data_IF_930294717566
#
_entry.id   IF_930294717566
#
_cell.length_a   1.000
_cell.length_b   1.000
_cell.length_c   1.000
_cell.angle_alpha   90.00
_cell.angle_beta   90.00
_cell.angle_gamma   90.00
#
_symmetry.space_group_name_H-M   'P 1'
#
loop_
_entity.id
_entity.type
_entity.pdbx_description
1 polymer ?
#
# COMPACT_ATOMS: atom_id res chain seq x y z
N UNK A 1 4.46 -13.01 16.51
CA UNK A 1 4.10 -14.29 17.11
C UNK A 1 4.37 -15.55 16.38
N UNK A 2 4.99 -16.44 17.91
CA UNK A 2 5.74 -17.62 17.47
C UNK A 2 4.08 -18.56 17.06
N UNK A 3 4.29 -19.69 15.78
CA UNK A 3 3.53 -19.99 15.17
C UNK A 3 3.25 -21.67 15.66
N UNK A 4 2.04 -21.99 15.95
CA UNK A 4 1.43 -23.28 16.96
C UNK A 4 2.76 -24.25 16.38
N UNK A 5 2.94 -24.87 15.11
CA UNK A 5 3.73 -25.74 14.81
C UNK A 5 5.36 -25.79 15.41
N UNK A 6 5.49 -24.30 15.53
CA UNK A 6 7.11 -24.41 16.08
C UNK A 6 6.79 -24.70 17.99
N UNK A 7 6.00 -24.30 18.61
CA UNK A 7 5.58 -24.78 19.63
C UNK A 7 5.30 -25.97 20.21
N UNK A 8 4.66 -26.81 18.82
CA UNK A 8 5.02 -28.53 19.27
C UNK A 8 6.20 -28.82 18.49
N UNK A 9 6.90 -28.47 18.01
CA UNK A 9 8.63 -28.97 17.93
C UNK A 9 9.00 -28.65 19.55
N UNK A 10 8.78 -27.29 20.23
CA UNK A 10 9.42 -26.96 21.29
C UNK A 10 9.06 -28.54 22.19
N UNK A 11 7.93 -28.55 22.12
CA UNK A 11 7.10 -29.62 22.89
C UNK A 11 7.75 -31.30 22.82
N UNK A 12 7.86 -31.69 21.33
CA UNK A 12 8.18 -32.26 21.01
C UNK A 12 9.84 -32.98 21.30
N UNK A 13 10.39 -32.19 21.47
CA UNK A 13 12.21 -32.16 21.66
C UNK A 13 11.75 -31.92 23.18
N UNK A 14 11.19 -31.73 23.71
CA UNK A 14 10.89 -31.48 25.62
C UNK A 14 12.09 -29.91 26.14
N UNK A 15 11.98 -29.03 25.26
CA UNK A 15 12.69 -27.91 25.40
C UNK A 15 11.88 -26.96 26.05
N UNK A 16 9.86 -27.14 26.04
CA UNK A 16 9.23 -26.69 26.40
C UNK A 16 8.55 -27.42 27.68
N UNK A 17 8.43 -27.15 28.82
CA UNK A 17 7.60 -27.94 29.78
C UNK A 17 6.48 -27.33 30.49
N UNK A 18 5.16 -27.64 30.38
CA UNK A 18 4.16 -26.87 31.08
C UNK A 18 3.56 -27.97 32.34
N UNK A 19 3.48 -27.16 33.39
CA UNK A 19 3.82 -28.35 35.04
C UNK A 19 1.95 -27.37 35.57
N UNK A 20 0.81 -27.73 35.09
CA UNK A 20 -0.21 -27.34 35.65
C UNK A 20 -0.71 -28.00 37.01
N UNK A 21 -1.34 -26.95 37.83
CA UNK A 21 -2.00 -27.26 39.20
C UNK A 21 -3.18 -26.25 39.50
N UNK A 22 -3.85 -26.66 40.45
CA UNK A 22 -4.76 -26.04 41.06
C UNK A 22 -4.32 -25.74 42.32
N UNK A 23 -4.36 -24.37 42.96
CA UNK A 23 -4.08 -24.19 44.19
C UNK A 23 -5.66 -24.14 45.42
N UNK A 24 -5.28 -24.41 46.38
CA UNK A 24 -6.25 -24.53 47.57
C UNK A 24 -7.11 -23.53 47.56
N UNK A 25 -7.29 -22.21 46.87
CA UNK A 25 -8.36 -21.04 46.54
C UNK A 25 -9.53 -21.24 44.94
N UNK A 26 -9.04 -22.62 44.82
CA UNK A 26 -9.53 -23.04 43.41
C UNK A 26 -8.81 -22.39 42.22
N UNK A 27 -7.69 -21.94 42.04
CA UNK A 27 -6.71 -20.98 40.99
C UNK A 27 -6.30 -22.11 40.17
N UNK A 28 -6.57 -22.22 38.84
CA UNK A 28 -6.28 -23.03 37.74
C UNK A 28 -4.73 -22.41 37.74
N UNK A 29 -3.32 -22.70 37.85
CA UNK A 29 -1.70 -22.33 37.98
C UNK A 29 -1.16 -22.91 36.81
N UNK A 30 -0.27 -22.66 35.87
CA UNK A 30 0.99 -23.58 35.14
C UNK A 30 2.06 -22.65 35.75
N UNK A 31 3.12 -23.57 35.75
CA UNK A 31 4.74 -23.41 35.79
C UNK A 31 5.69 -23.43 34.41
N UNK A 32 5.69 -22.68 33.65
CA UNK A 32 5.92 -22.93 31.93
C UNK A 32 7.50 -22.26 32.48
N UNK A 33 8.13 -23.29 31.55
CA UNK A 33 9.25 -23.39 32.01
C UNK A 33 10.25 -24.17 30.60
N UNK A 34 11.06 -23.48 29.87
CA UNK A 34 11.56 -23.49 28.29
C UNK A 34 13.07 -23.56 28.81
N UNK A 35 13.36 -24.25 28.40
CA UNK A 35 15.32 -24.44 27.99
C UNK A 35 15.67 -23.95 26.68
N UNK A 36 16.51 -23.00 26.47
CA UNK A 36 17.38 -23.14 25.39
C UNK A 36 18.40 -24.04 25.03
N UNK A 37 18.21 -24.79 24.29
CA UNK A 37 18.90 -26.13 23.75
C UNK A 37 20.48 -25.37 22.86
N UNK A 38 20.89 -24.54 23.01
CA UNK A 38 22.51 -24.43 23.45
C UNK A 38 23.03 -23.59 24.29
N UNK A 39 22.33 -22.56 24.73
CA UNK A 39 22.73 -22.23 26.01
C UNK A 39 22.85 -23.08 27.19
N UNK A 40 21.29 -23.70 27.47
CA UNK A 40 20.86 -24.48 28.58
C UNK A 40 20.46 -23.56 29.74
N UNK A 41 20.15 -22.02 29.16
CA UNK A 41 19.39 -21.14 29.80
C UNK A 41 18.18 -21.31 29.61
N UNK A 42 17.43 -21.36 31.38
CA UNK A 42 15.95 -21.43 31.59
C UNK A 42 15.40 -20.09 31.99
N UNK A 43 14.12 -20.56 30.89
CA UNK A 43 13.21 -18.97 31.34
C UNK A 43 11.83 -19.55 31.42
N UNK A 44 11.11 -18.79 32.79
CA UNK A 44 10.34 -19.18 33.72
C UNK A 44 8.86 -18.79 33.39
N UNK A 45 8.12 -18.96 33.49
CA UNK A 45 6.99 -17.62 33.48
C UNK A 45 5.51 -18.86 34.53
N UNK A 46 5.01 -18.20 35.69
CA UNK A 46 3.97 -18.89 36.17
C UNK A 46 2.49 -18.02 35.72
N UNK A 47 1.60 -18.48 35.34
CA UNK A 47 0.29 -18.15 34.97
C UNK A 47 -0.55 -18.88 35.72
N UNK A 48 -1.94 -17.90 36.31
CA UNK A 48 -2.94 -18.75 36.64
C UNK A 48 -4.17 -17.45 36.31
N UNK A 49 -5.33 -18.10 36.71
CA UNK A 49 -6.48 -18.22 36.62
C UNK A 49 -7.32 -18.59 37.27
N UNK A 50 -8.84 -18.05 37.13
CA UNK A 50 -10.42 -18.52 38.14
C UNK A 50 -10.80 -19.35 37.12
N UNK A 51 -11.09 -18.53 36.10
CA UNK A 51 -12.06 -19.57 34.64
C UNK A 51 -10.58 -19.90 34.00
N UNK A 52 -10.87 -21.37 33.83
CA UNK A 52 -10.16 -22.31 32.78
C UNK A 52 -10.59 -21.60 31.29
N UNK A 53 -11.03 -21.04 30.78
CA UNK A 53 -10.77 -20.81 29.26
C UNK A 53 -9.61 -19.61 29.13
N UNK A 54 -9.64 -18.25 30.31
CA UNK A 54 -8.88 -17.61 30.42
C UNK A 54 -7.56 -17.88 30.69
N UNK A 55 -7.33 -19.13 31.32
CA UNK A 55 -6.21 -20.19 31.79
C UNK A 55 -5.84 -20.50 30.61
N UNK A 56 -6.50 -21.40 29.87
CA UNK A 56 -5.85 -21.66 28.79
C UNK A 56 -5.19 -20.84 27.70
N UNK A 57 -5.69 -19.64 27.46
CA UNK A 57 -5.25 -18.57 26.47
C UNK A 57 -4.22 -17.87 26.85
N UNK A 58 -3.95 -17.95 28.60
CA UNK A 58 -2.95 -17.84 29.17
C UNK A 58 -1.64 -18.33 29.25
N UNK A 59 -1.57 -19.76 29.41
CA UNK A 59 -1.07 -20.66 28.95
C UNK A 59 -0.34 -20.68 27.78
N UNK A 60 -1.26 -20.80 26.56
CA UNK A 60 -1.25 -20.32 25.51
C UNK A 60 -0.28 -19.28 24.72
N UNK A 61 -0.41 -18.27 25.73
CA UNK A 61 0.30 -16.71 25.53
C UNK A 61 1.68 -16.86 25.68
N UNK A 62 1.88 -17.39 26.95
CA UNK A 62 3.08 -17.81 27.60
C UNK A 62 3.99 -18.61 27.21
N UNK A 63 3.58 -19.82 26.92
CA UNK A 63 4.14 -20.62 25.45
C UNK A 63 4.64 -20.04 24.75
N UNK A 64 3.83 -19.19 24.24
CA UNK A 64 4.81 -18.34 22.41
C UNK A 64 5.63 -17.73 22.98
N UNK A 65 5.16 -16.95 24.26
CA UNK A 65 6.29 -15.94 24.55
C UNK A 65 7.72 -16.42 24.56
N UNK A 66 7.86 -17.60 25.48
CA UNK A 66 8.72 -18.48 25.83
C UNK A 66 9.54 -18.72 25.19
N UNK A 67 8.71 -19.62 23.93
CA UNK A 67 9.37 -20.60 22.85
C UNK A 67 9.66 -19.48 21.67
N UNK A 68 9.38 -18.03 21.52
CA UNK A 68 9.50 -17.16 21.49
C UNK A 68 11.01 -16.37 21.33
N UNK A 69 11.74 -16.93 22.67
CA UNK A 69 12.77 -16.13 23.08
C UNK A 69 14.16 -17.02 22.80
N UNK A 70 13.40 -18.38 22.41
CA UNK A 70 15.15 -19.27 22.13
C UNK A 70 14.43 -20.22 20.79
N UNK A 71 13.47 -19.78 20.04
CA UNK A 71 13.10 -20.28 18.91
C UNK A 71 14.56 -20.06 18.07
N UNK A 72 15.16 -19.04 17.84
CA UNK A 72 16.46 -19.06 16.97
C UNK A 72 17.94 -20.25 17.47
N UNK A 73 17.60 -20.77 18.49
CA UNK A 73 18.86 -21.46 19.09
C UNK A 73 17.70 -23.13 19.05
N UNK A 74 16.54 -23.15 18.98
CA UNK A 74 15.93 -24.18 18.38
C UNK A 74 16.39 -24.26 16.90
N UNK A 75 16.11 -23.60 16.28
CA UNK A 75 16.40 -23.75 14.59
C UNK A 75 17.02 -24.05 13.95
N UNK A 76 18.51 -23.99 15.20
CA UNK A 76 19.88 -23.95 14.82
C UNK A 76 20.33 -25.60 14.88
N UNK A 77 19.72 -25.78 16.47
CA UNK A 77 19.92 -27.49 16.95
C UNK A 77 19.03 -28.33 15.86
N UNK A 78 18.07 -27.91 15.13
CA UNK A 78 17.29 -28.78 14.14
C UNK A 78 17.79 -29.16 13.09
N UNK A 79 18.46 -27.80 12.42
CA UNK A 79 19.08 -27.88 11.50
C UNK A 79 20.63 -27.89 11.60
N UNK A 80 21.08 -28.20 12.38
CA UNK A 80 22.74 -28.47 12.89
C UNK A 80 23.18 -29.88 12.63
N UNK A 81 24.32 -29.92 11.57
CA UNK A 81 24.65 -31.18 11.36
C UNK A 81 23.93 -32.20 10.20
N UNK A 82 23.00 -31.63 9.96
CA UNK A 82 22.00 -32.42 8.45
C UNK A 82 21.65 -31.57 7.26
N UNK A 83 21.55 -32.29 6.23
CA UNK A 83 21.21 -31.79 4.88
C UNK A 83 20.63 -30.62 5.06
N UNK A 84 20.45 -29.34 5.26
CA UNK A 84 19.48 -28.00 4.99
C UNK A 84 18.89 -27.87 3.61
N UNK A 85 18.03 -28.53 3.12
CA UNK A 85 16.98 -27.90 2.05
C UNK A 85 16.19 -26.84 2.73
N UNK A 86 15.65 -25.75 1.26
CA UNK A 86 14.78 -24.86 1.63
C UNK A 86 13.87 -25.42 2.23
N UNK A 87 12.96 -26.73 1.47
CA UNK A 87 11.95 -27.30 2.47
C UNK A 87 11.72 -27.58 4.16
N UNK A 88 12.88 -27.67 4.23
CA UNK A 88 13.07 -27.54 5.88
C UNK A 88 13.30 -26.86 6.19
N UNK A 89 13.60 -25.93 6.16
CA UNK A 89 13.90 -24.38 6.97
C UNK A 89 12.73 -23.84 6.23
N UNK A 90 11.15 -23.39 5.92
CA UNK A 90 10.39 -23.38 5.44
C UNK A 90 9.36 -23.63 6.60
N UNK A 91 9.86 -25.44 6.49
CA UNK A 91 8.77 -26.31 7.54
C UNK A 91 8.99 -25.76 8.66
N UNK A 92 9.90 -25.25 9.36
CA UNK A 92 9.97 -24.62 10.82
C UNK A 92 9.71 -23.66 11.06
N UNK A 93 10.40 -22.19 10.23
CA UNK A 93 10.41 -21.36 10.43
C UNK A 93 10.18 -20.14 9.18
N UNK A 94 9.24 -20.60 8.03
CA UNK A 94 8.90 -19.50 6.98
C UNK A 94 7.68 -18.90 7.89
N UNK A 95 6.74 -19.58 8.56
CA UNK A 95 5.59 -18.75 8.75
C UNK A 95 5.66 -17.80 10.38
N UNK A 96 6.85 -18.28 10.95
CA UNK A 96 7.20 -17.00 11.72
C UNK A 96 7.64 -15.88 11.76
N UNK A 97 8.93 -16.11 10.55
CA UNK A 97 9.03 -15.17 9.32
C UNK A 97 8.00 -14.33 9.01
N UNK A 98 7.16 -14.71 8.23
CA UNK A 98 6.01 -14.29 7.93
C UNK A 98 5.29 -12.97 8.78
N UNK A 99 5.39 -13.75 9.95
CA UNK A 99 4.32 -12.99 11.08
C UNK A 99 5.22 -12.24 11.46
N UNK A 100 6.43 -12.09 11.77
CA UNK A 100 7.69 -11.09 12.35
C UNK A 100 7.67 -9.47 11.25
N UNK A 101 8.63 -10.14 10.00
CA UNK A 101 9.22 -9.44 9.17
C UNK A 101 8.28 -9.23 7.97
N UNK A 102 7.62 -9.63 7.53
CA UNK A 102 7.05 -9.48 6.51
C UNK A 102 5.65 -8.08 6.50
N UNK A 103 5.80 -7.54 5.95
CA UNK A 103 4.11 -6.75 6.15
C UNK A 103 3.03 -7.28 5.15
N UNK A 104 2.03 -7.27 5.92
CA UNK A 104 0.89 -7.87 5.24
C UNK A 104 0.83 -8.02 3.72
N UNK A 105 1.18 -7.04 2.92
CA UNK A 105 1.43 -6.72 1.73
C UNK A 105 1.91 -8.07 1.09
N UNK A 106 2.70 -8.87 1.46
CA UNK A 106 3.84 -10.10 1.20
C UNK A 106 2.32 -10.83 1.28
N UNK A 107 1.44 -11.13 0.42
CA UNK A 107 0.08 -11.93 0.17
C UNK A 107 0.58 -13.42 0.08
N UNK A 108 -0.79 -14.00 0.00
CA UNK A 108 -0.72 -15.81 0.39
C UNK A 108 -0.32 -16.21 -1.49
N UNK A 109 -0.30 -15.36 -2.28
CA UNK A 109 0.48 -16.06 -3.38
C UNK A 109 2.34 -16.03 -3.54
N UNK A 110 2.78 -14.99 -2.66
CA UNK A 110 4.04 -14.86 -2.30
C UNK A 110 4.91 -16.02 -1.69
N UNK A 111 3.80 -16.52 -1.03
CA UNK A 111 3.89 -17.70 0.22
C UNK A 111 4.34 -18.96 -0.65
N UNK A 112 2.67 -18.77 -1.22
CA UNK A 112 2.53 -20.26 -1.94
C UNK A 112 3.79 -20.59 -3.56
N UNK A 113 3.90 -19.35 -3.74
CA UNK A 113 5.25 -19.39 -4.58
C UNK A 113 6.64 -20.08 -3.95
N UNK A 114 6.73 -19.37 -2.67
CA UNK A 114 8.00 -20.33 -2.31
C UNK A 114 7.99 -21.42 -1.95
N UNK A 115 6.46 -21.82 -1.08
CA UNK A 115 6.64 -23.18 -1.04
C UNK A 115 6.44 -24.05 -2.40
N UNK A 116 6.25 -23.32 -3.49
CA UNK A 116 6.44 -24.35 -4.29
C UNK A 116 7.66 -24.10 -5.16
N UNK A 117 8.44 -23.43 -4.96
CA UNK A 117 10.05 -23.24 -5.00
C UNK A 117 10.32 -24.33 -4.38
N UNK A 118 9.82 -24.66 -2.77
CA UNK A 118 10.33 -25.29 -1.73
C UNK A 118 10.71 -26.98 -2.77
N UNK A 119 9.39 -26.87 -3.04
CA UNK A 119 9.15 -28.58 -3.46
C UNK A 119 9.80 -28.92 -5.15
N UNK A 120 10.18 -28.10 -5.28
CA UNK A 120 11.47 -28.44 -6.60
C UNK A 120 12.79 -28.14 -6.14
N UNK A 121 13.30 -27.94 -5.10
CA UNK A 121 14.60 -27.33 -4.59
C UNK A 121 15.36 -28.86 -3.74
N UNK A 122 15.95 -29.46 -4.61
CA UNK A 122 16.26 -30.59 -3.75
C UNK A 122 17.92 -30.44 -3.11
N UNK A 123 18.75 -29.19 -3.70
CA UNK A 123 19.99 -28.72 -3.05
C UNK A 123 20.10 -28.57 -1.76
N UNK A 124 20.48 -28.66 -0.80
CA UNK A 124 21.62 -28.04 -0.16
C UNK A 124 21.55 -26.82 -0.01
N UNK A 125 21.02 -25.89 0.70
CA UNK A 125 20.99 -24.46 0.97
C UNK A 125 22.46 -24.22 1.32
N UNK A 126 23.21 -24.76 2.16
CA UNK A 126 24.84 -24.97 2.45
C UNK A 126 25.37 -24.84 1.31
N UNK A 127 25.47 -25.54 -0.03
CA UNK A 127 25.63 -26.24 -0.96
C UNK A 127 25.94 -24.36 -2.34
N UNK A 128 25.00 -24.24 -2.12
CA UNK A 128 24.15 -22.95 -3.03
C UNK A 128 25.45 -21.49 -2.98
N UNK A 129 26.25 -21.34 -3.35
CA UNK A 129 27.01 -20.17 -3.73
C UNK A 129 27.02 -19.22 -4.85
N UNK A 130 26.23 -19.67 -6.02
CA UNK A 130 25.96 -18.85 -6.97
C UNK A 130 24.44 -18.64 -6.95
N UNK A 131 24.01 -16.92 -7.46
CA UNK A 131 22.94 -16.91 -8.36
C UNK A 131 22.57 -17.62 -9.75
N UNK A 132 23.30 -17.86 -9.68
CA UNK A 132 22.98 -18.86 -11.42
C UNK A 132 22.63 -20.22 -11.30
N UNK A 133 22.36 -20.38 -10.05
CA UNK A 133 21.95 -21.68 -9.44
C UNK A 133 20.47 -21.64 -8.83
N UNK A 134 20.14 -20.00 -8.52
CA UNK A 134 18.90 -20.47 -7.59
C UNK A 134 18.08 -19.56 -9.03
N UNK A 135 18.43 -18.61 -9.91
CA UNK A 135 17.58 -17.73 -10.84
C UNK A 135 16.63 -18.82 -11.93
N UNK A 136 17.33 -20.14 -12.54
CA UNK A 136 16.76 -21.09 -13.15
C UNK A 136 15.58 -21.41 -12.54
N UNK A 137 15.99 -22.23 -11.28
CA UNK A 137 15.00 -22.91 -10.29
C UNK A 137 13.57 -21.84 -9.91
N UNK A 138 13.66 -20.37 -9.41
CA UNK A 138 12.24 -19.28 -9.74
C UNK A 138 11.69 -19.27 -11.25
N UNK A 139 12.72 -19.30 -12.27
CA UNK A 139 11.81 -19.02 -13.37
C UNK A 139 11.20 -19.78 -13.99
N UNK A 140 11.60 -21.44 -12.90
CA UNK A 140 10.40 -22.54 -13.43
C UNK A 140 9.38 -22.18 -12.94
N UNK A 141 8.53 -21.25 -11.98
CA UNK A 141 7.70 -21.01 -11.51
C UNK A 141 6.65 -20.47 -12.32
N UNK A 142 7.09 -19.71 -13.60
CA UNK A 142 6.76 -18.96 -14.04
C UNK A 142 5.14 -17.94 -13.47
N UNK A 143 5.92 -17.47 -12.53
CA UNK A 143 5.68 -16.00 -11.99
C UNK A 143 5.62 -14.61 -12.33
N UNK A 144 4.69 -13.87 -12.01
CA UNK A 144 4.94 -12.24 -12.63
C UNK A 144 6.32 -11.67 -11.79
N UNK A 145 6.93 -10.75 -12.39
CA UNK A 145 8.13 -10.15 -12.33
C UNK A 145 8.39 -9.09 -11.38
N UNK A 146 7.16 -9.23 -10.67
CA UNK A 146 6.86 -8.56 -9.15
C UNK A 146 6.57 -9.24 -8.12
N UNK A 147 6.86 -10.63 -8.44
CA UNK A 147 6.35 -11.87 -7.33
C UNK A 147 7.90 -12.69 -7.91
N UNK A 148 8.38 -12.88 -8.51
CA UNK A 148 9.99 -13.20 -8.82
C UNK A 148 10.48 -12.28 -7.87
N UNK A 149 10.64 -10.86 -7.55
CA UNK A 149 11.63 -9.91 -7.18
C UNK A 149 10.92 -10.05 -5.79
N UNK A 150 9.79 -10.14 -5.31
CA UNK A 150 9.80 -10.88 -3.64
C UNK A 150 10.10 -12.01 -3.04
N UNK A 151 10.30 -12.78 -3.99
CA UNK A 151 10.68 -14.21 -3.62
C UNK A 151 12.09 -14.21 -3.67
N UNK A 152 12.71 -13.65 -4.46
CA UNK A 152 14.38 -12.76 -4.48
C UNK A 152 14.86 -12.33 -3.30
N UNK A 153 13.80 -11.62 -3.18
CA UNK A 153 13.74 -10.47 -1.31
C UNK A 153 13.65 -11.43 -0.55
N UNK A 154 12.78 -12.25 0.12
CA UNK A 154 12.40 -13.40 0.84
C UNK A 154 13.73 -14.34 1.19
N UNK A 155 14.18 -15.19 -0.16
CA UNK A 155 15.31 -15.64 -0.11
C UNK A 155 16.76 -15.01 0.57
N UNK A 156 16.72 -13.81 0.29
CA UNK A 156 17.40 -13.30 0.59
C UNK A 156 17.92 -12.88 2.38
N UNK A 157 16.50 -12.39 2.23
CA UNK A 157 16.44 -12.82 3.73
C UNK A 157 15.98 -13.79 4.80
N UNK A 158 16.19 -15.15 3.93
CA UNK A 158 16.96 -16.62 4.70
C UNK A 158 17.85 -16.61 4.64
N UNK A 159 18.84 -16.56 3.24
CA UNK A 159 20.11 -16.63 3.74
C UNK A 159 20.82 -15.29 4.75
N UNK A 160 20.66 -14.34 5.11
CA UNK A 160 21.10 -13.28 5.74
C UNK A 160 21.09 -13.99 7.44
N UNK A 161 19.32 -15.06 7.64
CA UNK A 161 19.34 -15.37 8.62
C UNK A 161 20.28 -16.53 8.90
N UNK A 162 20.10 -17.73 7.93
CA UNK A 162 20.93 -18.77 8.31
C UNK A 162 22.12 -18.37 8.47
N UNK A 163 22.72 -17.19 7.77
CA UNK A 163 24.28 -16.71 7.95
C UNK A 163 24.69 -16.33 9.24
N UNK A 164 23.23 -15.51 10.10
CA UNK A 164 23.60 -14.92 11.59
C UNK A 164 23.25 -16.56 12.85
N UNK A 165 22.62 -17.27 12.00
CA UNK A 165 22.65 -18.70 13.29
C UNK A 165 23.86 -19.42 12.76
N UNK A 166 24.28 -19.15 11.91
CA UNK A 166 25.86 -19.98 11.58
C UNK A 166 25.60 -20.88 11.01
N UNK A 167 24.49 -21.10 10.15
CA UNK A 167 23.94 -22.64 9.50
C UNK A 167 24.94 -22.19 7.91
N UNK A 168 24.27 -21.11 7.47
CA UNK A 168 25.40 -20.80 6.36
C UNK A 168 26.60 -20.00 6.16
N UNK A 169 27.59 -20.54 5.77
CA UNK A 169 28.97 -20.10 6.00
C UNK A 169 29.54 -19.37 5.11
N UNK A 170 28.87 -19.14 3.99
CA UNK A 170 29.00 -18.17 2.56
C UNK A 170 28.57 -17.03 2.83
N UNK A 171 28.99 -16.31 1.75
CA UNK A 171 28.12 -14.75 1.28
C UNK A 171 27.05 -14.97 0.78
N UNK A 172 25.35 -14.29 0.99
CA UNK A 172 24.62 -14.21 0.79
C UNK A 172 24.46 -14.25 -1.14
N UNK A 173 24.38 -15.21 -1.84
CA UNK A 173 24.66 -15.01 -3.35
C UNK A 173 23.39 -14.25 -4.28
N UNK A 174 22.14 -14.11 -3.47
CA UNK A 174 20.84 -13.15 -4.09
C UNK A 174 21.13 -11.44 -3.17
N UNK A 175 21.90 -11.37 -2.25
CA UNK A 175 21.87 -10.30 -1.78
C UNK A 175 22.55 -8.70 -3.07
N UNK A 176 23.62 -8.73 -3.71
CA UNK A 176 24.09 -7.89 -5.19
C UNK A 176 23.27 -8.08 -5.99
N UNK A 177 21.98 -9.40 -6.14
CA UNK A 177 21.76 -9.53 -7.47
C UNK A 177 20.41 -8.83 -7.25
N UNK A 178 19.79 -8.98 -6.14
CA UNK A 178 18.48 -8.23 -5.17
C UNK A 178 18.56 -7.04 -5.52
N UNK A 179 19.61 -6.07 -4.51
CA UNK A 179 20.38 -4.70 -4.60
C UNK A 179 20.49 -3.72 -6.51
N UNK A 180 20.96 -4.99 -7.11
CA UNK A 180 21.26 -4.58 -8.54
C UNK A 180 19.44 -4.64 -9.07
N UNK A 181 18.80 -4.97 -9.10
CA UNK A 181 17.47 -5.74 -9.91
C UNK A 181 16.37 -4.41 -8.87
N UNK A 182 16.45 -4.17 -8.04
CA UNK A 182 15.96 -3.30 -7.12
C UNK A 182 16.32 -1.92 -7.62
N UNK A 183 17.57 -1.73 -7.84
CA UNK A 183 18.19 -0.23 -8.24
C UNK A 183 17.52 -0.32 -10.10
N UNK A 184 17.47 -1.26 -10.46
CA UNK A 184 17.09 -1.22 -12.11
C UNK A 184 15.37 -0.79 -11.89
N UNK A 185 14.63 -1.86 -11.33
CA UNK A 185 13.57 -1.41 -11.21
C UNK A 185 13.15 -0.13 -10.67
N UNK A 186 13.42 0.81 -9.54
CA UNK A 186 13.26 1.89 -9.22
C UNK A 186 13.97 2.78 -10.37
N UNK A 187 14.56 2.32 -11.25
CA UNK A 187 15.02 3.40 -11.95
C UNK A 187 14.18 3.35 -13.29
N UNK A 188 13.40 2.07 -13.39
CA UNK A 188 12.46 2.24 -14.71
C UNK A 188 11.06 2.25 -14.16
N UNK A 189 11.06 2.43 -13.19
CA UNK A 189 9.99 3.38 -11.65
C UNK A 189 10.02 5.08 -12.01
N UNK A 190 11.30 4.94 -11.50
CA UNK A 190 11.43 6.78 -11.93
C UNK A 190 12.19 7.23 -13.62
N UNK A 191 11.91 6.06 -14.35
CA UNK A 191 11.33 7.08 -15.15
C UNK A 191 9.89 7.14 -16.11
N UNK A 192 9.84 8.37 -16.04
CA UNK A 192 8.52 9.04 -16.05
C UNK A 192 7.51 8.30 -17.35
N UNK A 193 7.17 6.94 -16.62
CA UNK A 193 6.08 5.98 -17.47
C UNK A 193 4.57 6.67 -17.81
N UNK A 194 4.52 7.65 -17.37
CA UNK A 194 3.19 8.88 -17.69
C UNK A 194 3.58 9.99 -19.07
N UNK A 195 3.35 9.25 -19.84
CA UNK A 195 2.99 10.74 -21.14
C UNK A 195 2.50 11.52 -20.68
N UNK A 196 2.63 12.74 -20.93
CA UNK A 196 1.64 13.54 -21.03
C UNK A 196 0.96 13.95 -21.99
N UNK A 197 -0.58 14.02 -21.77
CA UNK A 197 -1.39 13.92 -22.89
C UNK A 197 -0.81 15.56 -24.37
N UNK A 198 -1.03 14.74 -25.32
CA UNK A 198 -0.49 16.07 -26.36
C UNK A 198 -1.98 17.56 -26.22
N UNK A 199 -1.35 18.53 -26.05
CA UNK A 199 -1.99 19.61 -26.23
C UNK A 199 -3.42 19.92 -26.34
N UNK A 200 -3.41 19.30 -27.87
CA UNK A 200 -5.13 19.08 -28.28
C UNK A 200 -6.12 18.32 -27.58
N UNK A 201 -5.37 17.01 -27.11
CA UNK A 201 -6.32 16.07 -26.09
C UNK A 201 -6.73 16.81 -25.33
N UNK A 202 -5.69 17.65 -24.20
CA UNK A 202 -5.69 18.15 -23.32
C UNK A 202 -6.94 19.86 -23.19
N UNK A 203 -6.67 20.32 -24.56
CA UNK A 203 -7.47 21.12 -24.67
C UNK A 203 -8.91 20.55 -25.32
N UNK A 204 -9.24 19.71 -25.90
CA UNK A 204 -10.34 19.01 -26.21
C UNK A 204 -11.14 18.39 -24.76
N UNK A 205 -10.30 17.57 -23.51
CA UNK A 205 -10.83 17.42 -22.55
C UNK A 205 -11.50 18.41 -21.77
N UNK A 206 -10.92 19.58 -21.60
CA UNK A 206 -11.17 20.89 -21.13
C UNK A 206 -12.78 21.43 -21.59
N UNK A 207 -12.66 21.47 -22.98
CA UNK A 207 -13.91 21.51 -23.90
C UNK A 207 -15.31 20.67 -23.32
N UNK A 208 -15.10 19.48 -23.50
CA UNK A 208 -15.41 18.42 -22.79
C UNK A 208 -16.25 18.69 -21.68
N UNK A 209 -15.45 19.42 -20.68
CA UNK A 209 -15.55 19.38 -18.95
C UNK A 209 -16.86 20.46 -19.17
N UNK A 210 -16.63 21.55 -20.13
CA UNK A 210 -17.33 22.81 -19.72
C UNK A 210 -18.71 22.26 -20.68
N UNK A 211 -18.85 21.56 -21.15
CA UNK A 211 -20.00 21.18 -22.03
C UNK A 211 -20.96 20.13 -21.56
N UNK A 212 -20.43 19.34 -20.02
CA UNK A 212 -21.10 18.19 -20.04
C UNK A 212 -20.43 18.33 -18.10
N UNK A 213 -20.16 19.13 -17.59
CA UNK A 213 -20.11 18.87 -15.99
C UNK A 213 -21.27 19.31 -15.28
N UNK A 214 -22.14 20.07 -15.72
CA UNK A 214 -23.39 20.49 -15.43
C UNK A 214 -24.26 19.36 -15.97
N UNK A 215 -23.90 18.21 -16.42
CA UNK A 215 -24.91 17.25 -16.77
C UNK A 215 -24.26 16.07 -15.39
N UNK A 216 -23.10 15.86 -15.42
CA UNK A 216 -22.65 14.93 -14.51
C UNK A 216 -21.61 15.33 -13.98
N UNK A 217 -21.27 15.00 -12.57
CA UNK A 217 -20.75 15.77 -11.48
C UNK A 217 -19.24 14.95 -11.45
N UNK A 218 -19.50 13.69 -11.80
CA UNK A 218 -18.24 13.12 -12.34
C UNK A 218 -17.01 13.41 -12.89
N UNK A 219 -17.57 14.83 -13.64
CA UNK A 219 -16.73 15.56 -14.43
C UNK A 219 -15.67 16.30 -13.44
N UNK A 220 -15.73 16.92 -12.32
CA UNK A 220 -15.05 17.25 -11.23
C UNK A 220 -14.34 16.19 -11.08
N UNK A 221 -13.83 15.33 -11.09
CA UNK A 221 -12.82 14.44 -11.04
C UNK A 221 -11.77 14.58 -12.08
N UNK A 222 -12.04 15.32 -13.24
CA UNK A 222 -10.76 15.14 -14.03
C UNK A 222 -9.92 16.98 -13.79
N UNK A 223 -10.64 17.40 -13.12
CA UNK A 223 -10.00 18.80 -12.53
C UNK A 223 -9.05 17.99 -11.14
N UNK A 224 -9.28 17.66 -10.64
CA UNK A 224 -9.10 17.18 -9.27
C UNK A 224 -7.92 16.12 -9.69
N UNK A 225 -8.00 15.19 -10.42
CA UNK A 225 -7.22 14.02 -10.78
C UNK A 225 -5.77 14.96 -11.51
N UNK A 226 -5.99 15.91 -11.90
CA UNK A 226 -4.97 16.68 -12.42
C UNK A 226 -4.38 17.23 -11.69
N UNK A 227 -4.72 17.43 -10.27
CA UNK A 227 -4.00 18.04 -9.13
C UNK A 227 -3.38 16.63 -7.77
N UNK A 228 -3.21 15.78 -8.85
CA UNK A 228 -2.79 14.73 -8.07
C UNK A 228 -3.43 13.93 -7.43
N UNK A 229 -4.91 13.90 -6.96
CA UNK A 229 -6.21 13.20 -6.33
C UNK A 229 -6.21 12.10 -6.72
N UNK A 230 -5.75 11.00 -6.49
CA UNK A 230 -5.64 9.40 -6.54
C UNK A 230 -7.52 9.20 -6.75
N UNK A 231 -7.47 8.13 -7.45
CA UNK A 231 -9.33 8.07 -7.70
C UNK A 231 -9.95 7.50 -6.33
N UNK A 232 -9.12 6.51 -5.10
CA UNK A 232 -9.64 6.36 -3.88
C UNK A 232 -9.61 7.78 -3.13
N UNK A 233 -9.20 8.73 -3.14
CA UNK A 233 -9.32 10.08 -2.51
C UNK A 233 -10.36 10.37 -2.92
N UNK A 234 -10.66 10.86 -4.42
CA UNK A 234 -11.54 11.42 -4.89
C UNK A 234 -13.40 11.20 -4.76
N UNK A 235 -12.90 9.72 -4.54
CA UNK A 235 -14.72 8.93 -4.07
C UNK A 235 -14.71 9.37 -2.90
N UNK A 236 -13.85 9.09 -1.66
CA UNK A 236 -14.17 9.71 -0.81
C UNK A 236 -14.61 11.16 -0.64
N UNK A 237 -14.31 12.32 -1.27
CA UNK A 237 -14.88 13.60 -0.86
C UNK A 237 -16.27 13.54 -1.23
N UNK A 238 -16.57 14.41 0.27
CA UNK A 238 -18.00 15.03 0.02
C UNK A 238 -18.36 16.63 -0.06
N UNK A 239 -19.27 17.00 0.07
CA UNK A 239 -19.30 18.33 0.44
C UNK A 239 -18.81 19.21 2.10
N UNK A 240 -18.90 18.24 2.72
CA UNK A 240 -18.66 18.62 4.26
C UNK A 240 -16.89 17.96 4.25
N UNK A 241 -16.39 17.88 3.55
CA UNK A 241 -14.72 18.16 3.14
C UNK A 241 -14.29 19.79 3.05
N UNK A 242 -15.80 20.19 2.26
CA UNK A 242 -15.18 21.78 2.10
C UNK A 242 -14.93 22.63 3.35
N UNK A 243 -14.23 23.29 3.99
CA UNK A 243 -14.12 24.01 5.14
C UNK A 243 -14.00 25.73 4.22
N UNK A 244 -14.60 26.55 5.31
CA UNK A 244 -14.55 27.80 4.88
C UNK A 244 -13.51 28.20 6.34
N UNK A 245 -12.42 29.47 5.58
CA UNK A 245 -11.61 29.85 6.80
C UNK A 245 -11.26 31.20 6.18
N UNK A 246 -11.67 32.28 6.97
CA UNK A 246 -11.02 33.71 6.55
C UNK A 246 -11.68 34.19 4.78
N UNK A 247 -12.74 33.38 4.51
CA UNK A 247 -13.70 33.85 3.65
C UNK A 247 -12.45 33.18 2.19
N UNK A 248 -12.03 32.29 2.46
CA UNK A 248 -11.61 31.41 1.58
C UNK A 248 -11.86 29.84 1.68
N UNK A 249 -12.24 29.53 0.84
CA UNK A 249 -12.82 28.14 0.42
C UNK A 249 -11.67 27.08 0.03
N UNK A 250 -11.35 25.97 0.97
CA UNK A 250 -10.00 24.90 1.31
C UNK A 250 -10.85 23.45 0.60
N UNK A 251 -10.50 22.74 0.61
CA UNK A 251 -10.90 21.43 0.66
C UNK A 251 -9.99 20.64 1.69
N UNK A 252 -10.06 19.89 2.58
CA UNK A 252 -9.54 18.59 3.16
C UNK A 252 -10.00 17.79 2.60
N UNK A 253 -8.72 17.17 2.42
CA UNK A 253 -8.34 15.74 2.15
C UNK A 253 -7.65 15.09 3.23
N UNK A 254 -8.36 14.05 4.14
CA UNK A 254 -8.09 13.30 5.14
C UNK A 254 -8.61 11.92 4.61
N UNK A 255 -9.36 11.70 4.11
CA UNK A 255 -9.76 10.07 3.98
C UNK A 255 -10.10 9.87 2.74
N UNK A 256 -9.66 8.44 2.68
CA UNK A 256 -9.82 7.62 1.22
C UNK A 256 -10.68 6.00 0.87
N UNK A 257 -10.98 5.95 0.08
CA UNK A 257 -11.86 5.18 0.18
C UNK A 257 -10.84 3.38 -0.12
N UNK A 258 -11.15 3.08 0.89
CA UNK A 258 -10.19 1.20 0.98
C UNK A 258 -11.68 0.00 0.60
N UNK A 259 -10.61 -1.10 0.05
CA UNK A 259 -11.52 -2.31 0.09
C UNK A 259 -12.04 -2.58 1.71
N UNK A 260 -13.68 -3.09 1.09
CA UNK A 260 -13.93 -3.99 2.39
C UNK A 260 -14.80 -5.12 1.96
N UNK A 261 -14.84 -5.82 3.28
CA UNK A 261 -15.63 -7.17 2.68
C UNK A 261 -16.64 -7.40 1.46
N UNK A 262 -17.58 -6.39 1.83
CA UNK A 262 -18.75 -6.54 0.69
C UNK A 262 -18.77 -4.97 0.20
N UNK A 263 -18.59 -3.70 0.63
CA UNK A 263 -18.47 -2.60 -0.13
C UNK A 263 -17.03 -1.88 0.14
N UNK A 264 -16.58 -1.00 -0.57
CA UNK A 264 -15.52 0.15 -0.40
C UNK A 264 -16.16 1.18 0.82
N UNK A 265 -15.22 1.19 2.09
CA UNK A 265 -15.17 2.03 2.95
C UNK A 265 -14.69 2.95 3.02
N UNK A 266 -14.54 4.11 4.33
CA UNK A 266 -13.76 5.48 3.86
C UNK A 266 -13.02 5.10 5.30
N UNK A 267 -11.60 5.21 4.95
CA UNK A 267 -10.74 5.61 6.15
C UNK A 267 -9.73 6.39 5.89
N UNK A 268 -9.34 7.22 7.50
CA UNK A 268 -8.43 8.18 7.44
C UNK A 268 -7.13 7.97 6.91
N UNK A 269 -6.90 8.94 6.47
CA UNK A 269 -5.00 8.83 5.85
C UNK A 269 -4.26 9.19 7.00
N UNK A 270 -3.30 8.00 6.64
CA UNK A 270 -2.12 7.96 7.88
C UNK A 270 -1.64 9.15 8.35
N UNK A 271 -1.12 9.44 9.03
CA UNK A 271 -0.11 10.71 9.50
C UNK A 271 1.06 10.52 9.09
N UNK A 272 1.86 9.39 9.00
CA UNK A 272 2.67 8.71 8.63
C UNK A 272 3.45 9.24 7.56
N UNK A 273 2.33 9.69 6.48
CA UNK A 273 2.99 10.76 5.44
C UNK A 273 1.55 12.45 5.94
N UNK A 274 2.75 13.06 6.50
CA UNK A 274 1.86 14.59 6.92
C UNK A 274 1.52 15.02 5.94
N UNK A 275 1.52 15.31 4.67
CA UNK A 275 1.05 16.07 3.43
C UNK A 275 0.02 15.10 3.06
N UNK A 276 -0.09 13.86 3.56
CA UNK A 276 -1.59 13.35 2.81
C UNK A 276 -2.58 14.03 3.42
N UNK A 277 -2.48 13.95 4.95
CA UNK A 277 -4.07 15.03 4.69
C UNK A 277 -3.59 16.04 4.69
N UNK A 278 -4.19 17.38 4.27
CA UNK A 278 -3.94 18.44 3.45
C UNK A 278 -5.36 19.29 3.03
N UNK A 279 -5.16 20.41 3.28
CA UNK A 279 -5.80 21.23 2.89
C UNK A 279 -5.44 22.04 1.14
N UNK A 280 -6.10 21.90 0.32
CA UNK A 280 -5.81 22.61 -0.80
C UNK A 280 -6.79 23.75 -0.97
N UNK A 281 -6.60 25.14 -2.01
CA UNK A 281 -7.56 25.95 -2.06
C UNK A 281 -8.41 25.54 -3.29
N UNK A 282 -9.57 26.14 -2.86
CA UNK A 282 -10.73 26.18 -3.93
C UNK A 282 -11.23 26.52 -4.70
N UNK A 283 -10.86 27.94 -4.80
CA UNK A 283 -11.50 29.14 -5.70
C UNK A 283 -11.39 29.00 -6.80
N UNK A 284 -10.31 28.29 -7.33
CA UNK A 284 -9.95 27.97 -8.94
C UNK A 284 -11.18 26.80 -9.13
N UNK A 285 -12.09 26.25 -8.42
CA UNK A 285 -12.89 25.52 -8.47
C UNK A 285 -14.48 25.66 -8.37
N UNK A 286 -14.59 26.51 -7.21
CA UNK A 286 -15.58 26.95 -6.39
C UNK A 286 -16.91 27.33 -6.45
N UNK A 287 -16.99 27.79 -8.15
CA UNK A 287 -17.76 27.87 -9.30
C UNK A 287 -18.34 26.22 -9.58
N UNK A 288 -18.10 25.89 -9.67
CA UNK A 288 -18.36 24.52 -10.56
C UNK A 288 -19.09 23.59 -9.17
N UNK A 289 -18.34 24.12 -8.44
CA UNK A 289 -19.05 23.07 -6.67
C UNK A 289 -20.14 23.99 -6.86
N UNK A 290 -20.23 24.94 -6.56
CA UNK A 290 -21.18 25.56 -6.24
C UNK A 290 -22.25 25.93 -7.46
N UNK A 291 -22.38 25.79 -8.24
CA UNK A 291 -23.54 25.02 -9.82
C UNK A 291 -23.55 23.63 -9.17
N UNK A 292 -22.94 22.31 -8.94
CA UNK A 292 -23.83 21.77 -8.85
C UNK A 292 -24.44 21.82 -7.10
N UNK A 293 -23.67 22.70 -6.13
CA UNK A 293 -24.61 22.58 -4.87
C UNK A 293 -26.00 23.20 -5.34
N UNK A 294 -26.30 24.07 -5.65
CA UNK A 294 -27.34 24.94 -5.99
C UNK A 294 -28.41 23.68 -6.50
N UNK A 295 -27.84 23.03 -7.73
CA UNK A 295 -28.46 22.03 -8.56
C UNK A 295 -29.05 20.94 -7.56
N UNK A 296 -28.70 20.53 -6.31
CA UNK A 296 -28.77 19.57 -5.33
C UNK A 296 -29.89 20.05 -4.23
N UNK A 297 -29.62 21.60 -4.22
CA UNK A 297 -30.40 22.15 -3.18
C UNK A 297 -32.23 22.35 -4.16
N UNK A 298 -31.56 22.83 -5.40
CA UNK A 298 -32.69 22.88 -6.00
C UNK A 298 -33.81 21.97 -6.65
N UNK A 299 -33.10 20.14 -5.92
CA UNK A 299 -33.44 19.02 -5.99
C UNK A 299 -34.25 18.74 -4.65
N UNK A 300 -34.21 19.39 -3.60
CA UNK A 300 -34.45 19.33 -2.48
C UNK A 300 -33.74 18.80 -1.63
N UNK A 301 -32.48 18.61 -1.60
CA UNK A 301 -31.63 17.73 -1.07
C UNK A 301 -31.40 18.60 0.43
N UNK A 302 -31.54 18.70 1.57
CA UNK A 302 -30.91 19.26 2.92
C UNK A 302 -29.33 19.23 3.30
N UNK A 303 -29.61 17.90 3.76
CA UNK A 303 -28.00 17.51 4.13
C UNK A 303 -26.80 17.25 3.10
N UNK A 304 -26.31 18.63 2.17
CA UNK A 304 -25.49 18.97 1.62
C UNK A 304 -23.87 17.84 1.98
N UNK A 305 -23.43 17.77 3.16
CA UNK A 305 -22.12 18.02 3.64
C UNK A 305 -22.42 17.02 3.48
N UNK A 306 -23.04 15.48 3.09
CA UNK A 306 -22.99 14.03 3.50
C UNK A 306 -22.93 13.80 1.54
N UNK A 307 -23.36 14.48 0.99
CA UNK A 307 -23.37 14.51 -0.65
C UNK A 307 -21.96 14.91 -1.04
N UNK A 308 -21.38 13.04 -2.69
CA UNK A 308 -20.39 12.91 -2.87
C UNK A 308 -20.40 14.15 -3.51
N UNK A 309 -18.87 15.15 -3.58
CA UNK A 309 -18.64 15.49 -4.93
C UNK A 309 -18.52 15.73 -6.14
N UNK A 310 -17.61 14.40 -6.45
CA UNK A 310 -18.34 13.46 -7.31
C UNK A 310 -19.11 12.10 -8.10
N UNK A 311 -20.87 12.90 -7.24
CA UNK A 311 -21.67 11.52 -7.52
C UNK A 311 -22.62 11.73 -8.66
N UNK A 312 -23.03 10.04 -8.92
CA UNK A 312 -23.64 10.08 -10.11
C UNK A 312 -25.45 9.28 -9.72
N UNK A 313 -26.35 9.85 -10.56
CA UNK A 313 -27.49 9.92 -10.10
C UNK A 313 -28.03 10.77 -10.20
N UNK A 314 -29.21 11.43 -10.99
CA UNK A 314 -30.19 12.69 -11.00
C UNK A 314 -31.47 12.22 -9.80
N UNK A 315 -31.41 11.40 -8.81
CA UNK A 315 -32.30 11.17 -8.05
C UNK A 315 -31.98 11.73 -6.55
N UNK A 316 -33.29 11.62 -5.60
CA UNK A 316 -33.31 12.22 -4.55
C UNK A 316 -31.99 12.04 -3.53
N UNK A 317 -31.09 11.09 -3.53
CA UNK A 317 -30.00 11.22 -3.19
C UNK A 317 -28.77 10.33 -4.15
N UNK A 318 -28.03 11.35 -4.81
CA UNK A 318 -26.77 11.17 -5.14
C UNK A 318 -25.91 10.47 -4.39
N UNK A 319 -25.63 8.97 -5.66
CA UNK A 319 -24.84 8.16 -4.97
C UNK A 319 -23.29 8.23 -5.12
N UNK A 320 -22.24 7.58 -4.31
CA UNK A 320 -20.94 7.72 -4.18
C UNK A 320 -20.14 6.91 -5.55
N UNK A 321 -19.61 7.58 -6.01
CA UNK A 321 -19.23 6.88 -7.05
C UNK A 321 -17.72 5.94 -6.06
N UNK A 322 -17.54 4.42 -6.49
CA UNK A 322 -16.31 3.60 -6.58
C UNK A 322 -15.31 3.97 -6.95
N UNK A 323 -13.93 3.60 -6.21
CA UNK A 323 -12.70 4.18 -6.99
C UNK A 323 -12.72 3.42 -8.66
N UNK A 324 -13.03 2.35 -9.02
CA UNK A 324 -13.14 1.93 -9.90
C UNK A 324 -14.08 2.43 -10.94
N UNK A 325 -15.11 3.18 -10.64
CA UNK A 325 -16.12 3.84 -11.21
C UNK A 325 -15.32 4.74 -11.95
N UNK A 326 -14.68 6.19 -10.89
CA UNK A 326 -14.22 7.21 -10.75
C UNK A 326 -12.16 7.15 -12.00
N UNK A 327 -12.28 5.82 -11.82
CA UNK A 327 -10.96 5.37 -12.93
C UNK A 327 -11.63 5.15 -14.11
N UNK A 328 -12.38 4.62 -14.01
CA UNK A 328 -13.17 3.99 -16.06
C UNK A 328 -13.43 5.07 -16.22
N UNK A 329 -14.37 6.13 -15.87
CA UNK A 329 -14.75 7.34 -16.10
C UNK A 329 -13.37 7.77 -16.35
N UNK A 330 -12.58 8.35 -15.45
CA UNK A 330 -11.56 9.21 -16.02
C UNK A 330 -10.56 8.61 -17.59
N UNK A 331 -10.65 7.13 -17.40
CA UNK A 331 -9.88 6.52 -18.83
C UNK A 331 -10.58 6.75 -19.74
N UNK A 332 -11.49 6.65 -19.38
CA UNK A 332 -12.57 7.03 -20.71
C UNK A 332 -12.67 8.22 -21.19
N UNK A 333 -12.62 8.84 -20.91
CA UNK A 333 -12.77 11.07 -21.18
C UNK A 333 -11.10 11.09 -21.68
N UNK A 334 -10.08 10.62 -21.26
CA UNK A 334 -8.71 10.56 -21.75
C UNK A 334 -9.06 9.45 -23.23
N UNK A 335 -9.22 8.64 -23.53
CA UNK A 335 -9.49 7.73 -24.74
C UNK A 335 -10.50 8.08 -25.67
N UNK A 336 -11.32 9.32 -25.75
CA UNK A 336 -12.24 9.89 -26.65
C UNK A 336 -11.37 10.91 -26.81
N UNK A 337 -10.42 11.48 -26.46
CA UNK A 337 -9.69 12.74 -26.73
C UNK A 337 -7.93 12.48 -27.45
N UNK A 338 -7.94 11.28 -27.27
CA UNK A 338 -6.02 11.18 -27.62
C UNK A 338 -5.89 9.68 -28.89
N UNK A 339 -6.96 9.24 -29.03
CA UNK A 339 -7.18 8.83 -30.67
C UNK A 339 -8.29 7.64 -31.49
N UNK A 340 -8.66 7.77 -32.34
CA UNK A 340 -9.87 6.67 -32.86
C UNK A 340 -8.98 5.17 -32.32
N UNK A 341 -7.69 4.53 -32.36
CA UNK A 341 -7.46 3.76 -32.21
C UNK A 341 -7.17 2.73 -31.46
N UNK A 342 -7.08 3.36 -29.98
CA UNK A 342 -6.63 2.82 -28.53
C UNK A 342 -7.78 2.57 -27.72
N UNK A 343 -7.37 1.14 -28.16
CA UNK A 343 -9.18 0.34 -27.78
C UNK A 343 -8.65 0.31 -26.39
N UNK A 344 -9.08 0.95 -25.09
CA UNK A 344 -8.85 0.82 -24.00
C UNK A 344 -9.77 -0.62 -23.38
N UNK A 345 -9.26 -1.60 -23.60
CA UNK A 345 -9.49 -2.91 -22.65
C UNK A 345 -9.33 -2.84 -20.92
N UNK A 346 -10.55 -2.13 -20.10
CA UNK A 346 -10.37 -1.81 -18.75
C UNK A 346 -9.09 -3.88 -18.97
N UNK A 347 -8.40 -4.35 -17.40
CA UNK A 347 -7.83 -5.23 -17.04
C UNK A 347 -9.19 -6.50 -16.95
N UNK A 348 -9.61 -7.57 -17.48
CA UNK A 348 -10.67 -8.41 -17.15
C UNK A 348 -9.93 -9.26 -16.29
N UNK A 349 -10.23 -8.92 -14.58
CA UNK A 349 -9.88 -9.85 -13.82
C UNK A 349 -9.74 -11.10 -14.21
N UNK A 350 -8.67 -11.80 -14.23
CA UNK A 350 -8.47 -13.07 -14.77
C UNK A 350 -7.48 -13.73 -15.51
N UNK A 351 -7.65 -12.40 -16.55
CA UNK A 351 -6.92 -12.82 -18.03
C UNK A 351 -5.50 -12.28 -17.67
N UNK A 352 -4.52 -13.60 -17.49
CA UNK A 352 -2.96 -13.20 -18.17
C UNK A 352 -2.60 -13.02 -19.77
N UNK A 353 -2.91 -11.61 -20.12
CA UNK A 353 -2.60 -11.67 -21.75
C UNK A 353 -1.44 -10.61 -21.33
N UNK A 354 -0.50 -11.57 -22.02
CA UNK A 354 0.85 -10.43 -22.36
C UNK A 354 0.34 -9.60 -23.23
N UNK A 355 0.28 -8.56 -23.38
CA UNK A 355 0.60 -6.92 -23.14
C UNK A 355 1.96 -6.52 -24.43
N UNK A 356 2.09 -6.22 -25.79
CA UNK A 356 2.53 -6.21 -26.80
C UNK A 356 3.37 -4.70 -25.91
N UNK A 357 4.90 -4.68 -25.91
CA UNK A 357 5.66 -3.41 -25.03
C UNK A 357 5.35 -2.27 -25.87
N UNK A 358 4.78 -2.28 -27.05
CA UNK A 358 4.53 -0.90 -27.33
C UNK A 358 2.76 0.06 -27.40
N UNK A 359 2.11 -0.61 -26.39
CA UNK A 359 0.78 -0.42 -25.92
C UNK A 359 0.73 -0.18 -24.23
N UNK A 360 1.33 0.71 -23.64
CA UNK A 360 1.25 2.05 -22.62
C UNK A 360 -0.38 2.12 -22.39
N UNK A 361 -1.48 1.26 -21.61
CA UNK A 361 -2.59 1.76 -21.29
C UNK A 361 -2.55 3.02 -20.32
N UNK A 362 -3.20 4.28 -21.48
CA UNK A 362 -3.26 5.67 -20.33
C UNK A 362 -4.05 5.21 -19.47
N UNK A 363 -3.74 5.91 -18.66
CA UNK A 363 -4.42 5.58 -17.14
C UNK A 363 -4.56 6.85 -16.85
N UNK A 364 -5.56 6.91 -15.57
CA UNK A 364 -5.97 8.51 -15.50
C UNK A 364 -5.12 9.31 -14.69
N UNK A 365 -3.49 8.75 -14.59
CA UNK A 365 -2.43 9.82 -14.10
C UNK A 365 -1.46 10.39 -15.09
N UNK A 366 -2.40 10.06 -16.38
CA UNK A 366 -2.33 11.11 -17.51
C UNK A 366 -2.73 12.46 -17.69
N UNK A 367 -3.79 12.38 -17.09
CA UNK A 367 -4.73 14.13 -16.77
C UNK A 367 -2.96 14.30 -15.26
N UNK A 368 -2.70 14.22 -14.46
CA UNK A 368 -1.85 14.33 -13.79
C UNK A 368 -0.40 15.18 -13.78
N UNK A 369 -0.03 13.69 -14.99
CA UNK A 369 1.36 14.42 -15.84
C UNK A 369 1.18 15.40 -16.81
N UNK A 370 -0.15 15.76 -17.11
CA UNK A 370 -0.32 16.74 -18.36
C UNK A 370 -0.56 18.25 -17.38
N UNK A 371 -1.06 17.83 -16.10
CA UNK A 371 -0.72 19.32 -15.23
C UNK A 371 0.48 19.96 -15.02
N UNK A 372 1.55 18.56 -14.50
CA UNK A 372 2.80 19.10 -14.22
C UNK A 372 3.67 19.06 -14.98
N UNK A 373 3.42 18.84 -16.53
CA UNK A 373 4.29 19.25 -17.74
C UNK A 373 3.84 20.45 -18.21
N UNK A 374 2.31 20.76 -18.30
CA UNK A 374 1.70 22.44 -18.56
C UNK A 374 2.34 23.19 -17.13
N UNK A 375 2.57 22.78 -16.32
CA UNK A 375 2.94 23.59 -14.61
C UNK A 375 4.42 23.75 -14.58
N UNK A 376 5.24 23.24 -15.75
CA UNK A 376 6.36 22.64 -14.73
C UNK A 376 6.82 23.88 -14.38
N UNK A 377 7.31 25.24 -15.49
CA UNK A 377 8.06 26.26 -15.07
C UNK A 377 7.31 27.21 -13.97
N UNK A 378 5.75 27.21 -13.91
CA UNK A 378 5.06 27.55 -12.15
C UNK A 378 5.38 26.97 -11.17
N UNK A 379 5.25 25.63 -11.30
CA UNK A 379 5.83 24.51 -10.31
C UNK A 379 7.05 24.76 -9.92
N UNK A 380 8.08 24.57 -10.14
CA UNK A 380 9.51 24.89 -10.26
C UNK A 380 9.28 26.88 -9.47
N UNK A 381 9.00 27.61 -9.98
CA UNK A 381 9.37 28.74 -9.03
C UNK A 381 8.82 28.72 -7.75
N UNK A 382 8.05 27.48 -6.84
CA UNK A 382 7.92 27.44 -5.85
C UNK A 382 7.61 25.72 -5.49
N UNK A 383 8.76 25.64 -5.95
CA UNK A 383 8.74 23.70 -5.37
C UNK A 383 8.12 23.41 -3.89
N UNK A 384 8.12 24.08 -3.41
CA UNK A 384 7.63 23.80 -1.46
C UNK A 384 5.98 23.43 -1.93
N UNK A 385 5.22 24.69 -2.19
CA UNK A 385 4.50 24.77 -2.30
C UNK A 385 3.61 23.41 -3.52
N UNK A 386 4.15 23.45 -4.63
CA UNK A 386 3.93 22.08 -5.46
C UNK A 386 3.81 20.72 -5.24
N UNK A 387 4.73 20.79 -3.66
CA UNK A 387 5.18 19.51 -3.52
C UNK A 387 3.84 19.15 -2.60
N UNK A 388 3.58 20.58 -1.73
CA UNK A 388 1.88 20.35 -0.54
C UNK A 388 0.97 20.03 -1.56
N UNK A 389 0.89 20.62 -2.62
CA UNK A 389 -0.30 20.43 -3.57
C UNK A 389 -0.64 18.98 -3.86
N UNK A 390 0.62 18.68 -4.54
CA UNK A 390 0.69 17.27 -4.68
C UNK A 390 0.59 15.95 -3.80
N UNK A 391 0.92 16.74 -2.60
CA UNK A 391 0.62 15.40 -1.38
C UNK A 391 2.04 14.57 -1.54
N UNK A 392 3.14 15.30 -1.88
CA UNK A 392 4.33 14.53 -2.13
C UNK A 392 5.07 14.61 -0.28
N UNK A 393 5.96 14.16 0.18
CA UNK A 393 6.23 13.81 1.66
C UNK A 393 7.29 15.16 2.02
N UNK A 394 7.46 15.83 2.87
CA UNK A 394 8.23 16.92 3.19
C UNK A 394 9.90 16.33 3.29
N UNK A 395 10.10 16.97 2.93
CA UNK A 395 11.65 16.63 2.23
C UNK A 395 12.65 17.12 3.88
N UNK A 396 12.57 17.81 4.38
CA UNK A 396 13.23 18.37 5.63
C UNK A 396 12.19 18.49 7.09
N UNK A 397 12.69 18.77 8.06
CA UNK A 397 12.02 19.21 9.57
C UNK A 397 11.84 20.42 9.47
N UNK A 398 12.39 20.91 8.69
CA UNK A 398 11.94 23.01 8.40
C UNK A 398 10.57 22.65 7.82
N UNK A 399 10.52 22.04 6.44
CA UNK A 399 9.50 22.37 6.08
C UNK A 399 7.97 21.88 6.61
N UNK A 400 8.35 20.90 7.40
CA UNK A 400 6.94 20.03 8.34
C UNK A 400 7.06 21.14 9.57
N UNK A 401 7.60 21.83 10.17
CA UNK A 401 7.26 23.04 11.75
C UNK A 401 7.02 24.30 11.11
N UNK A 402 8.21 24.68 10.19
CA UNK A 402 7.61 26.08 10.29
C UNK A 402 7.19 26.92 9.41
N UNK A 403 6.01 25.93 8.39
CA UNK A 403 5.25 26.64 7.09
C UNK A 403 3.82 26.11 7.51
N UNK A 404 3.28 27.07 7.52
CA UNK A 404 1.47 27.03 8.07
C UNK A 404 1.20 26.57 6.54
N UNK A 405 1.19 26.02 5.81
CA UNK A 405 0.45 25.64 4.69
C UNK A 405 -1.02 26.09 4.79
N UNK A 406 -1.95 25.91 6.18
CA UNK A 406 -3.25 26.77 6.38
C UNK A 406 -3.22 28.58 6.38
N UNK A 407 -2.34 29.16 6.23
CA UNK A 407 -2.21 30.62 6.35
C UNK A 407 -3.15 30.81 4.77
N UNK A 408 -3.93 31.68 5.07
CA UNK A 408 -4.67 32.28 3.99
C UNK A 408 -3.64 32.98 2.85
N UNK A 409 -2.69 33.78 3.08
CA UNK A 409 -1.51 34.24 2.52
C UNK A 409 -1.26 33.43 1.19
N UNK A 410 -0.59 31.81 2.35
CA UNK A 410 -0.16 30.87 1.10
C UNK A 410 -1.35 29.82 0.53
N UNK A 411 -2.26 29.72 0.95
CA UNK A 411 -3.91 29.34 0.39
C UNK A 411 -3.91 29.79 -0.84
N UNK A 412 -3.92 31.70 -1.05
CA UNK A 412 -4.00 32.47 -1.98
C UNK A 412 -3.27 32.19 -3.01
N UNK A 413 -1.67 32.17 -2.62
CA UNK A 413 -0.56 32.17 -3.52
C UNK A 413 -0.90 30.49 -4.12
N UNK A 414 -1.10 29.42 -3.11
CA UNK A 414 -1.36 27.89 -3.73
C UNK A 414 -2.65 28.03 -5.19
N UNK A 415 -3.72 28.44 -4.48
CA UNK A 415 -4.99 28.53 -5.41
C UNK A 415 -4.21 29.70 -7.01
N UNK A 416 -3.79 31.06 -6.78
CA UNK A 416 -3.58 31.49 -7.96
C UNK A 416 -2.30 30.58 -8.56
N UNK A 417 -1.41 30.00 -8.37
CA UNK A 417 -0.45 28.94 -8.71
C UNK A 417 -1.36 28.09 -9.45
N UNK A 418 -2.39 27.27 -8.90
CA UNK A 418 -2.82 26.23 -9.55
C UNK A 418 -4.11 26.48 -10.87
N UNK A 419 -4.65 28.26 -10.57
CA UNK A 419 -5.30 28.61 -11.27
C UNK A 419 -5.03 29.02 -13.07
N UNK A 420 -3.06 29.36 -12.27
CA UNK A 420 -2.69 29.91 -13.98
C UNK A 420 -2.07 28.52 -14.51
N UNK A 421 -2.24 27.37 -14.35
CA UNK A 421 -1.77 25.95 -14.79
C UNK A 421 -3.15 25.69 -15.63
N UNK A 422 -4.48 25.85 -14.77
CA UNK A 422 -5.70 24.98 -14.97
C UNK A 422 -6.08 26.32 -16.36
N UNK A 423 -5.84 27.17 -15.85
CA UNK A 423 -5.99 28.14 -17.23
C UNK A 423 -5.01 27.64 -18.59
N UNK A 424 -3.76 27.63 -18.53
CA UNK A 424 -2.69 27.12 -19.77
C UNK A 424 -3.33 26.47 -20.18
N UNK A 425 -4.14 25.16 -19.68
CA UNK A 425 -4.92 23.74 -20.17
C UNK A 425 -5.90 24.15 -20.71
N UNK A 426 -6.57 25.18 -20.78
CA UNK A 426 -7.77 25.61 -21.61
C UNK A 426 -9.10 24.92 -20.86
N UNK A 427 -8.74 24.92 -19.36
CA UNK A 427 -10.04 24.44 -18.43
C UNK A 427 -10.79 25.27 -17.48
N UNK A 428 -10.33 26.53 -18.17
CA UNK A 428 -11.01 27.59 -16.78
C UNK A 428 -12.43 28.12 -18.26
#
# INVERSE_FOLDING_TARGET
MLPAKAIEVCRANKWLKTQPYVRANGRHCADICVTDPVTGAKFKKTVSSLSVEKYDDKCNAAERELCEKIWDSCLKVLLDGGKLTLADYLRYDLEYLRAKKWPKSYGEKEYSALLQLANIWDSEISSVCAVSEILPIIGHLCVSSDTELCIIRMLTDIFDRLKLLGIYAGQNPLATYYEATRSANNRKKSQPHSKALPPTAIAAIGKDYRTHFLKDARYLAVKLRALGLTPDIIAALSYGNIIEKEGQHMLLIDEKMVPGPHRQKREKLCSSNEWAVRLLPLDWLWQDLCAWRDKYTAMGLSDLEKIPICGYGCRATPKRCSTKEIEVFLCRQIARHTAPNVVLHPPKAGASGTYSKSEIPLTSAALHESFLAVGHGTLQSDQLSARYILGYKASTVDERVYIDFTSPRIQQHMCQMIAKIIKKMDWM
#
